data_IF_251080658206
#
_entry.id   IF_251080658206
#
_cell.length_a   1.000
_cell.length_b   1.000
_cell.length_c   1.000
_cell.angle_alpha   90.00
_cell.angle_beta   90.00
_cell.angle_gamma   90.00
#
_symmetry.space_group_name_H-M   'P 1'
#
loop_
_entity.id
_entity.type
_entity.pdbx_description
1 polymer ?
#
# COMPACT_ATOMS: atom_id res chain seq x y z
N UNK A 1 47.32 31.49 19.04
CA UNK A 1 46.34 31.70 18.11
C UNK A 1 46.85 31.02 16.62
N UNK A 2 47.00 30.08 15.70
CA UNK A 2 46.80 29.63 14.76
C UNK A 2 45.80 29.15 14.01
N UNK A 3 44.92 29.29 13.58
CA UNK A 3 43.74 28.93 12.97
C UNK A 3 44.32 27.78 11.68
N UNK A 4 44.19 26.42 12.04
CA UNK A 4 45.19 25.40 11.14
C UNK A 4 43.80 25.44 10.21
N UNK A 5 43.68 25.58 8.83
CA UNK A 5 42.78 25.48 7.51
C UNK A 5 42.74 23.95 8.04
N UNK A 6 40.79 23.75 8.33
CA UNK A 6 40.76 22.64 8.05
C UNK A 6 40.33 21.86 5.99
N UNK A 7 40.97 21.66 6.02
CA UNK A 7 40.97 21.29 4.19
C UNK A 7 39.90 20.05 4.35
N UNK A 8 38.88 19.85 5.43
CA UNK A 8 38.56 18.22 5.72
C UNK A 8 37.33 17.68 5.47
N UNK A 9 36.72 19.13 5.05
CA UNK A 9 35.30 19.53 4.87
C UNK A 9 34.50 18.93 3.06
N UNK A 10 35.22 19.02 2.32
CA UNK A 10 34.74 18.54 1.01
C UNK A 10 35.14 17.00 0.87
N UNK A 11 35.96 15.96 1.37
CA UNK A 11 35.83 14.99 1.32
C UNK A 11 35.22 14.37 2.07
N UNK A 12 34.67 14.38 3.19
CA UNK A 12 34.16 13.98 4.06
C UNK A 12 32.14 14.19 3.59
N UNK A 13 31.85 15.55 2.95
CA UNK A 13 30.80 15.66 2.53
C UNK A 13 30.23 14.54 1.40
N UNK A 14 30.86 14.13 0.29
CA UNK A 14 30.39 12.87 -0.50
C UNK A 14 30.28 11.93 0.46
N UNK A 15 30.94 11.44 1.21
CA UNK A 15 30.77 10.18 1.81
C UNK A 15 29.70 10.53 2.94
N UNK A 16 29.14 11.87 3.46
CA UNK A 16 27.89 11.56 4.43
C UNK A 16 26.92 11.59 3.59
N UNK A 17 26.69 12.61 2.14
CA UNK A 17 25.65 12.21 1.31
C UNK A 17 25.44 10.44 1.03
N UNK A 18 26.49 9.71 0.16
CA UNK A 18 26.31 8.37 -0.28
C UNK A 18 25.98 7.88 0.81
N UNK A 19 26.49 7.69 2.44
CA UNK A 19 25.87 6.93 3.41
C UNK A 19 24.21 7.52 3.72
N UNK A 20 23.82 8.86 3.53
CA UNK A 20 22.82 9.34 3.68
C UNK A 20 21.28 8.41 2.72
N UNK A 21 22.28 8.32 1.68
CA UNK A 21 21.45 7.52 0.28
C UNK A 21 21.14 6.05 0.49
N UNK A 22 22.37 5.65 0.54
CA UNK A 22 21.97 4.14 1.06
C UNK A 22 21.52 3.80 2.01
N UNK A 23 21.66 4.42 2.91
CA UNK A 23 20.75 4.32 4.53
C UNK A 23 19.05 4.64 4.03
N UNK A 24 18.86 5.69 3.29
CA UNK A 24 17.69 6.30 2.74
C UNK A 24 17.12 4.79 2.11
N UNK A 25 18.21 4.39 0.57
CA UNK A 25 16.88 3.45 0.15
C UNK A 25 17.08 2.28 0.84
N UNK A 26 17.65 1.31 2.06
CA UNK A 26 17.32 0.34 2.67
C UNK A 26 15.73 0.56 3.48
N UNK A 27 15.67 1.87 4.31
CA UNK A 27 14.67 1.92 4.81
C UNK A 27 13.68 2.27 4.44
N UNK A 28 13.34 2.60 2.73
CA UNK A 28 12.27 2.81 1.95
C UNK A 28 11.99 1.17 1.34
N UNK A 29 13.05 0.74 0.54
CA UNK A 29 12.54 -0.53 0.45
C UNK A 29 12.30 -1.68 1.14
N UNK A 30 13.07 -1.28 2.20
CA UNK A 30 12.97 -2.81 3.23
C UNK A 30 11.33 -2.30 4.44
N UNK A 31 11.62 -1.00 4.98
CA UNK A 31 10.82 -0.54 6.01
C UNK A 31 9.47 -0.58 6.30
N UNK A 32 9.13 1.19 5.71
CA UNK A 32 8.26 1.42 5.07
C UNK A 32 8.32 2.30 3.55
N UNK A 33 6.94 2.27 3.12
CA UNK A 33 6.61 3.11 1.78
C UNK A 33 5.02 4.32 2.35
N UNK A 34 5.09 5.59 1.95
CA UNK A 34 3.88 6.05 2.50
C UNK A 34 3.44 6.15 1.34
N UNK A 35 1.97 5.91 1.00
CA UNK A 35 0.90 5.85 0.22
C UNK A 35 0.24 7.47 0.60
N UNK A 36 -0.56 7.76 -0.45
CA UNK A 36 -1.77 8.57 -0.73
C UNK A 36 -3.23 8.32 -0.50
N UNK A 37 -4.38 8.14 -0.07
CA UNK A 37 -5.80 7.44 -0.21
C UNK A 37 -6.29 8.55 -1.58
N UNK A 38 -6.55 8.05 -2.60
CA UNK A 38 -7.36 8.77 -3.26
C UNK A 38 -8.85 8.70 -3.22
N UNK A 39 -9.27 7.81 -2.59
CA UNK A 39 -10.85 7.12 -2.85
C UNK A 39 -11.03 6.64 -1.57
N UNK A 40 -12.48 7.08 -1.50
CA UNK A 40 -13.57 6.65 0.03
C UNK A 40 -13.72 5.05 0.06
N UNK A 41 -13.49 3.97 -1.00
CA UNK A 41 -13.54 2.65 -0.93
C UNK A 41 -13.43 2.26 0.36
N UNK A 42 -12.44 2.71 1.23
CA UNK A 42 -11.88 2.28 2.71
C UNK A 42 -12.71 3.66 3.70
N UNK A 43 -13.31 4.58 3.90
CA UNK A 43 -13.90 5.66 4.15
C UNK A 43 -14.53 4.64 5.47
N UNK A 44 -14.37 5.41 7.02
CA UNK A 44 -14.73 5.17 8.05
C UNK A 44 -13.28 4.37 8.86
N UNK A 45 -12.50 3.53 7.76
CA UNK A 45 -11.00 2.95 8.40
C UNK A 45 -9.88 4.14 7.70
N UNK A 46 -10.45 4.65 6.76
CA UNK A 46 -9.17 5.51 5.98
C UNK A 46 -9.82 6.78 5.44
N UNK A 47 -9.66 8.17 5.34
CA UNK A 47 -10.31 9.33 5.36
C UNK A 47 -9.15 9.33 4.31
N UNK A 48 -10.05 9.92 2.58
CA UNK A 48 -9.99 10.88 1.75
C UNK A 48 -8.77 12.02 2.10
N UNK A 49 -7.58 11.41 1.02
CA UNK A 49 -6.08 12.83 1.51
C UNK A 49 -5.25 11.84 2.60
N UNK A 50 -5.84 10.90 3.47
CA UNK A 50 -5.22 10.24 4.26
C UNK A 50 -3.40 9.68 4.08
N UNK A 51 -2.21 10.17 4.69
CA UNK A 51 -1.08 9.68 4.49
C UNK A 51 -1.03 8.44 5.27
N UNK A 52 -0.48 7.29 5.02
CA UNK A 52 -1.00 5.94 4.93
C UNK A 52 1.11 5.54 4.79
N UNK A 53 1.50 5.08 5.80
CA UNK A 53 2.54 3.97 5.93
C UNK A 53 2.80 2.75 5.61
N UNK A 54 3.41 1.89 4.88
CA UNK A 54 2.62 0.55 5.13
C UNK A 54 4.06 0.05 5.08
N UNK A 55 4.53 -1.54 6.55
CA UNK A 55 5.02 -1.89 6.66
C UNK A 55 5.36 -2.98 5.91
N UNK A 56 6.56 -2.55 5.08
CA UNK A 56 7.33 -3.41 4.12
C UNK A 56 7.95 -5.30 4.57
N UNK A 57 8.44 -4.52 5.92
CA UNK A 57 9.00 -5.55 6.46
C UNK A 57 8.18 -6.54 7.03
N UNK A 58 7.42 -6.04 7.57
CA UNK A 58 6.27 -7.30 8.38
C UNK A 58 5.79 -8.01 7.47
N UNK A 59 5.39 -7.27 5.88
CA UNK A 59 4.40 -8.47 5.07
C UNK A 59 5.72 -8.74 4.27
N UNK A 60 7.13 -9.13 4.50
CA UNK A 60 7.99 -9.64 3.34
C UNK A 60 8.30 -10.97 4.46
N UNK A 61 8.11 -11.20 5.84
CA UNK A 61 8.25 -12.54 6.63
C UNK A 61 7.42 -12.96 7.80
N UNK A 62 6.12 -12.04 7.59
CA UNK A 62 5.02 -12.92 8.02
C UNK A 62 3.89 -13.17 6.95
N UNK A 63 3.10 -14.29 7.57
CA UNK A 63 1.76 -14.40 6.64
C UNK A 63 0.33 -13.14 6.53
N UNK A 64 0.16 -12.76 5.59
CA UNK A 64 -0.99 -12.21 5.63
C UNK A 64 -2.35 -12.75 6.01
N UNK A 65 -3.04 -11.79 6.79
CA UNK A 65 -4.21 -12.59 7.95
C UNK A 65 -5.31 -12.34 7.56
N UNK A 66 -6.01 -12.51 7.56
CA UNK A 66 -7.70 -12.04 7.42
C UNK A 66 -8.27 -10.60 8.28
N UNK A 67 -8.77 -9.99 7.92
CA UNK A 67 -8.61 -8.61 9.04
C UNK A 67 -7.91 -7.53 8.30
N UNK A 68 -6.58 -8.15 7.47
CA UNK A 68 -5.86 -7.12 7.31
C UNK A 68 -5.81 -5.64 6.28
N UNK A 69 -5.48 -4.72 6.44
CA UNK A 69 -5.36 -4.02 5.85
C UNK A 69 -4.63 -4.25 4.82
N UNK A 70 -4.11 -4.18 2.99
CA UNK A 70 -3.25 -4.64 2.31
C UNK A 70 -3.07 -3.44 1.03
N UNK A 71 -1.88 -2.99 0.63
CA UNK A 71 -1.91 -2.86 -0.63
C UNK A 71 -1.20 -2.84 -1.41
N UNK A 72 -2.10 -3.15 -3.00
CA UNK A 72 -1.31 -3.83 -4.05
C UNK A 72 -1.36 -3.03 -5.26
N UNK A 73 -0.47 -3.65 -5.92
CA UNK A 73 -0.63 -2.95 -7.50
C UNK A 73 -1.51 -3.50 -8.22
N UNK A 74 -2.82 -3.03 -8.80
CA UNK A 74 -4.01 -2.95 -9.74
C UNK A 74 -3.60 -3.95 -10.68
N UNK A 75 -3.74 -5.63 -10.53
CA UNK A 75 -3.80 -6.26 -11.24
C UNK A 75 -4.48 -6.43 -12.88
N UNK A 76 -5.50 -6.15 -12.37
CA UNK A 76 -6.21 -5.24 -14.28
C UNK A 76 -6.37 -4.23 -14.58
N UNK A 77 -5.64 -3.35 -14.11
CA UNK A 77 -5.59 -2.06 -14.83
C UNK A 77 -7.01 -1.10 -14.87
N UNK A 78 -7.78 -1.42 -13.76
CA UNK A 78 -8.72 -1.03 -13.71
C UNK A 78 -8.46 0.69 -13.29
N UNK A 79 -7.77 0.75 -12.47
CA UNK A 79 -7.05 2.16 -12.31
C UNK A 79 -6.48 3.04 -13.60
N UNK A 80 -6.95 4.33 -14.35
CA UNK A 80 -6.30 4.60 -15.29
C UNK A 80 -5.18 5.09 -15.41
N UNK A 81 -3.96 4.60 -15.90
CA UNK A 81 -2.74 5.36 -15.88
C UNK A 81 -2.58 6.96 -16.27
N UNK A 82 -2.40 7.43 -15.69
CA UNK A 82 -1.78 9.05 -15.18
C UNK A 82 -0.66 8.29 -16.59
N UNK A 83 -0.49 9.38 -17.50
CA UNK A 83 0.16 10.06 -18.68
C UNK A 83 1.23 11.18 -17.79
N UNK A 84 2.40 10.34 -17.34
CA UNK A 84 3.20 11.50 -17.25
C UNK A 84 3.79 12.37 -18.80
N UNK A 85 3.65 14.01 -18.67
CA UNK A 85 4.10 14.74 -20.25
C UNK A 85 5.23 15.36 -19.57
N UNK A 86 5.87 14.73 -18.91
CA UNK A 86 7.52 14.91 -18.64
C UNK A 86 8.70 14.34 -19.41
N UNK A 87 9.31 14.99 -20.11
CA UNK A 87 9.98 14.87 -21.12
C UNK A 87 11.68 15.01 -20.57
N UNK A 88 12.91 14.05 -20.98
CA UNK A 88 13.83 14.69 -21.11
C UNK A 88 14.34 14.38 -19.82
N UNK A 89 15.60 15.54 -19.69
CA UNK A 89 16.04 15.21 -18.20
C UNK A 89 15.12 15.81 -16.95
N UNK A 90 13.90 16.47 -17.41
CA UNK A 90 12.58 16.65 -15.95
C UNK A 90 11.94 15.14 -15.66
N UNK A 91 12.02 14.12 -16.39
CA UNK A 91 11.62 13.27 -16.33
C UNK A 91 13.00 12.16 -15.25
N UNK A 92 14.09 12.57 -15.83
CA UNK A 92 14.90 12.05 -14.91
C UNK A 92 15.43 12.72 -13.68
N UNK A 93 15.16 13.68 -13.22
CA UNK A 93 14.80 14.41 -11.89
C UNK A 93 13.56 14.12 -11.30
N UNK A 94 12.44 13.97 -11.69
CA UNK A 94 10.93 13.40 -10.93
C UNK A 94 11.91 12.06 -10.67
N UNK A 95 11.90 11.24 -11.51
CA UNK A 95 11.91 10.08 -11.68
C UNK A 95 13.18 9.06 -10.28
N UNK A 96 14.17 10.13 -10.47
CA UNK A 96 15.60 10.44 -9.25
C UNK A 96 14.86 10.66 -7.82
N UNK A 97 13.88 11.61 -7.70
CA UNK A 97 13.23 12.47 -6.63
C UNK A 97 12.23 11.24 -5.73
N UNK A 98 10.94 10.33 -6.73
CA UNK A 98 10.51 10.11 -6.50
C UNK A 98 11.03 8.43 -6.19
N UNK A 99 11.84 7.78 -6.42
CA UNK A 99 12.93 7.21 -6.22
C UNK A 99 13.72 7.11 -4.95
N UNK A 100 14.67 8.39 -4.79
CA UNK A 100 14.94 8.80 -3.05
C UNK A 100 13.74 9.32 -2.20
N UNK A 101 12.54 8.83 -2.78
CA UNK A 101 11.26 9.17 -1.97
C UNK A 101 11.22 10.76 -1.53
N UNK A 102 11.28 11.92 -2.16
CA UNK A 102 11.23 13.19 -1.90
C UNK A 102 9.87 13.57 -2.53
N UNK A 103 9.91 12.89 -3.89
CA UNK A 103 8.35 12.84 -4.29
C UNK A 103 7.48 12.28 -4.73
N UNK A 104 5.70 11.62 -4.09
CA UNK A 104 5.23 10.58 -3.98
C UNK A 104 5.12 10.02 -5.77
N UNK A 105 4.97 9.05 -5.79
CA UNK A 105 4.97 7.94 -7.46
C UNK A 105 3.72 8.71 -7.31
N UNK A 106 3.21 9.34 -8.75
CA UNK A 106 2.49 9.36 -9.23
C UNK A 106 1.85 8.41 -9.94
N UNK A 107 2.02 7.13 -10.38
CA UNK A 107 1.46 6.06 -10.34
C UNK A 107 0.67 5.48 -8.99
N UNK A 108 -0.65 5.71 -9.51
CA UNK A 108 -1.60 5.86 -8.93
C UNK A 108 -2.47 4.06 -9.10
N UNK A 109 -1.83 3.06 -9.53
CA UNK A 109 -1.75 2.04 -9.80
C UNK A 109 -1.75 0.90 -8.39
N UNK A 110 -1.88 2.01 -7.64
CA UNK A 110 -2.18 0.30 -5.62
C UNK A 110 -3.81 1.11 -5.27
N UNK A 111 -4.29 -0.04 -4.71
CA UNK A 111 -5.28 -0.34 -4.07
C UNK A 111 -5.19 -0.46 -2.84
N UNK A 112 -5.92 -0.02 -1.91
CA UNK A 112 -5.72 -0.03 -0.49
C UNK A 112 -7.55 -1.43 -0.26
N UNK A 113 -7.04 -2.13 0.03
CA UNK A 113 -8.57 -2.96 -0.26
C UNK A 113 -8.11 -3.99 1.64
N UNK A 114 -9.47 -4.48 2.26
CA UNK A 114 -8.88 -5.26 3.67
C UNK A 114 -9.53 -6.95 3.24
N UNK A 115 -8.45 -7.75 3.36
CA UNK A 115 -8.34 -9.33 3.61
C UNK A 115 -9.72 -9.80 3.93
N UNK A 116 -10.46 -10.56 3.46
CA UNK A 116 -11.61 -11.31 3.96
C UNK A 116 -10.90 -12.19 3.82
N UNK A 117 -10.44 -13.24 2.71
CA UNK A 117 -10.26 -14.41 3.13
C UNK A 117 -8.59 -14.22 2.61
N UNK A 118 -7.96 -15.96 3.12
CA UNK A 118 -6.25 -16.40 2.48
C UNK A 118 -6.73 -17.62 2.17
N UNK A 119 -5.50 -18.08 1.61
CA UNK A 119 -5.08 -19.06 0.38
C UNK A 119 -5.79 -20.32 1.14
N UNK A 120 -6.75 -21.10 0.47
CA UNK A 120 -7.84 -22.36 1.18
C UNK A 120 -8.83 -21.94 1.29
N UNK A 121 -9.41 -20.79 2.04
CA UNK A 121 -10.59 -20.43 2.07
C UNK A 121 -11.63 -20.05 0.86
N UNK A 122 -12.78 -20.79 1.70
CA UNK A 122 -14.08 -20.69 1.10
C UNK A 122 -14.81 -19.12 1.59
N UNK A 123 -14.77 -18.00 0.61
CA UNK A 123 -15.54 -16.71 0.84
C UNK A 123 -16.92 -16.60 0.31
N UNK A 124 -17.94 -16.75 1.19
CA UNK A 124 -18.95 -16.39 0.41
C UNK A 124 -19.98 -15.30 0.93
N UNK A 125 -20.53 -14.36 0.00
CA UNK A 125 -21.40 -13.47 0.32
C UNK A 125 -22.93 -14.18 -0.68
N UNK A 126 -24.28 -14.24 0.14
CA UNK A 126 -24.20 -13.76 1.42
C UNK A 126 -25.04 -14.81 2.15
N UNK A 127 -24.47 -15.36 3.61
CA UNK A 127 -25.33 -16.23 4.34
C UNK A 127 -26.45 -16.41 4.53
N UNK A 128 -26.89 -17.19 5.50
CA UNK A 128 -28.68 -16.69 5.80
C UNK A 128 -28.86 -15.90 6.54
N UNK A 129 -28.18 -15.48 7.51
CA UNK A 129 -27.71 -14.30 8.08
C UNK A 129 -27.72 -12.61 7.49
N UNK A 130 -27.34 -12.84 6.07
CA UNK A 130 -27.24 -11.64 5.19
C UNK A 130 -25.77 -11.11 5.17
N UNK A 131 -24.82 -12.30 6.13
CA UNK A 131 -23.72 -11.72 6.33
C UNK A 131 -22.30 -12.79 5.41
N UNK A 132 -21.48 -12.00 4.88
CA UNK A 132 -20.25 -12.49 4.07
C UNK A 132 -19.90 -13.75 5.24
N UNK A 133 -19.70 -14.66 4.67
CA UNK A 133 -19.18 -15.80 5.41
C UNK A 133 -17.80 -16.73 5.54
N UNK A 134 -17.23 -17.17 5.67
CA UNK A 134 -15.61 -17.67 5.68
C UNK A 134 -15.59 -18.93 5.85
N UNK A 135 -15.20 -19.61 5.36
CA UNK A 135 -15.20 -21.69 5.74
C UNK A 135 -16.62 -21.71 6.59
N UNK A 136 -17.97 -21.00 5.94
CA UNK A 136 -19.21 -21.70 6.54
C UNK A 136 -19.37 -20.58 7.99
N UNK A 137 -18.77 -19.72 8.47
CA UNK A 137 -18.99 -18.79 9.59
C UNK A 137 -18.59 -17.34 9.06
N UNK A 138 -20.41 -17.07 9.54
CA UNK A 138 -20.08 -15.47 9.55
C UNK A 138 -19.38 -14.85 10.38
N UNK A 139 -18.23 -13.67 9.48
CA UNK A 139 -17.61 -12.82 10.06
C UNK A 139 -18.58 -11.55 10.54
N UNK A 140 -17.77 -11.34 11.49
CA UNK A 140 -18.32 -10.16 12.09
C UNK A 140 -17.20 -8.72 11.50
N UNK A 141 -18.14 -7.72 10.61
CA UNK A 141 -17.18 -6.52 9.86
C UNK A 141 -17.76 -5.69 10.77
N UNK A 142 -17.22 -5.22 12.25
CA UNK A 142 -17.52 -3.60 12.52
C UNK A 142 -16.89 -2.54 11.77
N UNK A 143 -16.04 -2.61 10.73
CA UNK A 143 -15.44 -1.46 9.99
C UNK A 143 -16.36 -1.04 8.39
N UNK A 144 -17.34 -1.84 8.34
CA UNK A 144 -18.07 -1.56 7.06
C UNK A 144 -18.94 -0.27 7.56
N UNK A 145 -18.79 0.88 6.08
CA UNK A 145 -19.23 2.09 6.20
C UNK A 145 -20.89 1.71 6.84
N UNK A 146 -21.80 3.22 7.62
CA UNK A 146 -22.60 2.89 7.72
C UNK A 146 -23.78 2.93 6.68
N UNK A 147 -25.03 1.72 6.76
CA UNK A 147 -25.98 1.90 5.90
C UNK A 147 -25.63 0.80 4.33
N UNK A 148 -24.01 0.15 4.45
CA UNK A 148 -23.59 -0.72 3.26
C UNK A 148 -24.12 -1.96 3.43
N UNK A 149 -24.49 -2.76 2.78
CA UNK A 149 -24.39 -3.96 2.57
C UNK A 149 -23.31 -5.28 2.40
N UNK A 150 -23.19 -5.76 2.97
CA UNK A 150 -21.59 -6.82 2.87
C UNK A 150 -21.58 -7.01 1.26
N UNK A 151 -22.52 -7.05 0.81
CA UNK A 151 -22.00 -7.15 -0.79
C UNK A 151 -23.48 -7.13 -2.05
N UNK A 152 -23.27 -5.80 -2.81
CA UNK A 152 -23.70 -5.89 -3.54
C UNK A 152 -24.57 -7.23 -4.93
N UNK A 153 -23.69 -7.89 -4.48
CA UNK A 153 -23.84 -9.33 -5.46
C UNK A 153 -23.46 -10.79 -4.91
N UNK A 154 -24.34 -11.59 -4.80
CA UNK A 154 -24.03 -13.08 -4.50
C UNK A 154 -22.60 -13.70 -4.96
N UNK A 155 -21.87 -14.43 -4.01
CA UNK A 155 -20.76 -14.97 -4.83
C UNK A 155 -20.23 -16.24 -3.81
N UNK A 156 -20.03 -16.87 -4.21
CA UNK A 156 -18.91 -17.72 -3.61
C UNK A 156 -17.56 -18.23 -4.58
N UNK A 157 -16.10 -18.23 -3.86
CA UNK A 157 -15.12 -18.35 -4.49
C UNK A 157 -14.55 -19.10 -3.15
N UNK A 158 -13.48 -19.98 -3.93
CA UNK A 158 -11.82 -20.70 -3.12
C UNK A 158 -10.83 -20.24 -3.81
N UNK A 159 -10.09 -19.62 -2.24
CA UNK A 159 -9.43 -18.54 -2.86
C UNK A 159 -7.75 -19.55 -2.88
N UNK A 160 -7.22 -19.65 -3.78
CA UNK A 160 -6.05 -20.46 -4.34
C UNK A 160 -4.73 -20.06 -3.28
N UNK A 161 -4.00 -21.06 -3.19
CA UNK A 161 -2.57 -21.19 -2.03
C UNK A 161 -2.04 -19.66 -3.09
N UNK A 162 -1.17 -19.10 -2.02
CA UNK A 162 -0.71 -17.60 -2.18
C UNK A 162 -1.30 -16.39 -2.96
N UNK A 163 -2.98 -16.60 -2.76
CA UNK A 163 -3.69 -15.43 -3.12
C UNK A 163 -4.46 -15.13 -1.98
N UNK A 164 -5.03 -13.87 -2.35
CA UNK A 164 -6.03 -13.25 -1.19
C UNK A 164 -7.10 -13.11 -1.69
N UNK A 165 -8.49 -12.89 -1.04
CA UNK A 165 -9.83 -12.28 -1.30
C UNK A 165 -9.65 -10.88 -0.73
N UNK A 166 -9.81 -9.81 -1.55
CA UNK A 166 -9.92 -8.45 -0.45
C UNK A 166 -10.93 -8.08 -1.42
N UNK A 167 -11.68 -6.53 -0.11
CA UNK A 167 -13.16 -6.09 -0.02
C UNK A 167 -12.69 -4.83 0.51
N UNK A 168 -13.52 -3.76 -0.13
CA UNK A 168 -13.50 -2.62 0.20
C UNK A 168 -13.80 -2.52 1.60
N UNK A 169 -13.84 -1.38 2.93
CA UNK A 169 -14.91 -1.50 3.68
C UNK A 169 -16.06 -0.19 3.21
N UNK A 170 -16.05 0.28 2.58
CA UNK A 170 -17.53 1.12 1.70
C UNK A 170 -17.31 -0.03 0.68
N UNK A 171 -18.61 -0.59 0.59
CA UNK A 171 -19.21 -1.47 -0.34
C UNK A 171 -19.74 -1.24 -1.64
#
# INVERSE_FOLDING_TARGET
>A
MSPKARGSSLRELPILIISALVLSIIVKTFFIQFFYIPSGSMENTLQVNDRVGVNKFGALFSDIKRGEVVVFRDPANWLSPNYDDSSGIRKVIKDSLVFVGVLPDPSKQYLIKRVIGVGGDKVRCCGKDGKVEVNGVSINEPYIYEGDKPSDSEFEVEVPQGFIWVMGDHR
#
